data_IF_550180022313
#
_entry.id   IF_550180022313
#
_cell.length_a   1.000
_cell.length_b   1.000
_cell.length_c   1.000
_cell.angle_alpha   90.00
_cell.angle_beta   90.00
_cell.angle_gamma   90.00
#
_symmetry.space_group_name_H-M   'P 1'
#
loop_
_entity.id
_entity.type
_entity.pdbx_description
1 polymer ?
#
# COMPACT_ATOMS: atom_id res chain seq x y z
N UNK A 1 -56.10 15.33 14.76
CA UNK A 1 -55.63 15.66 16.41
C UNK A 1 -55.22 14.29 17.06
N UNK A 2 -55.63 13.37 17.21
CA UNK A 2 -55.04 11.81 18.14
C UNK A 2 -54.35 11.63 17.16
N UNK A 3 -54.72 11.12 15.43
CA UNK A 3 -53.70 10.24 14.56
C UNK A 3 -52.67 10.77 14.38
N UNK A 4 -52.01 12.28 14.37
CA UNK A 4 -50.86 13.19 13.94
C UNK A 4 -50.44 12.78 15.18
N UNK A 5 -50.84 13.01 16.80
CA UNK A 5 -49.63 12.66 17.66
C UNK A 5 -49.02 11.35 17.68
N UNK A 6 -49.83 10.09 17.58
CA UNK A 6 -49.47 9.28 17.33
C UNK A 6 -48.30 9.13 16.28
N UNK A 7 -48.30 9.61 15.15
CA UNK A 7 -47.52 9.62 14.25
C UNK A 7 -46.19 10.55 14.56
N UNK A 8 -46.31 11.40 15.44
CA UNK A 8 -45.55 12.10 16.16
C UNK A 8 -44.39 11.76 16.76
N UNK A 9 -44.87 10.61 17.53
CA UNK A 9 -44.43 9.81 18.79
C UNK A 9 -43.62 8.98 17.91
N UNK A 10 -44.27 8.55 17.10
CA UNK A 10 -43.99 7.35 16.20
C UNK A 10 -42.91 7.64 15.79
N UNK A 11 -42.32 8.63 15.25
CA UNK A 11 -41.40 9.11 14.33
C UNK A 11 -40.11 9.85 15.54
N UNK A 12 -40.53 10.18 16.46
CA UNK A 12 -39.50 10.77 17.79
C UNK A 12 -38.87 9.56 18.10
N UNK A 13 -40.07 8.06 18.22
CA UNK A 13 -39.05 6.78 19.01
C UNK A 13 -38.07 6.16 17.95
N UNK A 14 -38.52 6.26 16.40
CA UNK A 14 -38.02 5.93 15.39
C UNK A 14 -36.80 6.48 15.58
N UNK A 15 -36.85 8.07 15.24
CA UNK A 15 -35.12 8.54 15.33
C UNK A 15 -34.19 8.70 16.63
N UNK A 16 -35.01 8.10 18.10
CA UNK A 16 -34.52 7.88 19.11
C UNK A 16 -33.31 6.51 18.96
N UNK A 17 -33.86 5.07 18.61
CA UNK A 17 -33.67 4.38 17.51
C UNK A 17 -32.40 4.38 16.78
N UNK A 18 -33.11 5.31 15.83
CA UNK A 18 -31.41 5.16 14.65
C UNK A 18 -30.58 5.95 15.41
N UNK A 19 -30.99 6.76 16.18
CA UNK A 19 -29.47 7.79 16.72
C UNK A 19 -28.65 6.41 18.06
N UNK A 20 -29.17 5.67 18.49
CA UNK A 20 -28.81 4.83 19.34
C UNK A 20 -27.72 3.98 18.44
N UNK A 21 -28.14 3.33 17.44
CA UNK A 21 -27.74 2.77 16.55
C UNK A 21 -26.67 3.30 15.84
N UNK A 22 -26.78 4.35 15.30
CA UNK A 22 -25.42 5.27 14.90
C UNK A 22 -24.46 5.82 15.60
N UNK A 23 -24.77 5.94 17.24
CA UNK A 23 -23.61 5.87 18.08
C UNK A 23 -23.08 4.64 18.56
N UNK A 24 -23.77 3.58 18.27
CA UNK A 24 -22.92 1.82 18.16
C UNK A 24 -21.86 1.60 17.10
N UNK A 25 -22.16 2.50 16.11
CA UNK A 25 -21.68 1.70 14.68
C UNK A 25 -20.54 3.23 14.43
N UNK A 26 -21.03 3.65 15.13
CA UNK A 26 -19.92 5.10 15.32
C UNK A 26 -18.73 4.95 16.17
N UNK A 27 -18.62 4.07 17.32
CA UNK A 27 -17.71 3.12 17.84
C UNK A 27 -16.90 2.02 17.13
N UNK A 28 -17.58 1.20 16.90
CA UNK A 28 -16.83 0.17 16.24
C UNK A 28 -16.41 1.09 15.14
N UNK A 29 -16.56 1.72 13.86
CA UNK A 29 -15.65 2.20 12.98
C UNK A 29 -14.71 3.20 13.76
N UNK A 30 -14.83 3.87 14.89
CA UNK A 30 -13.68 4.58 15.32
C UNK A 30 -12.63 3.29 16.09
N UNK A 31 -13.15 1.84 16.53
CA UNK A 31 -12.40 1.28 16.57
C UNK A 31 -11.52 0.96 15.66
N UNK A 32 -12.33 0.13 14.85
CA UNK A 32 -11.37 -0.34 13.50
C UNK A 32 -10.47 0.75 12.78
N UNK A 33 -11.10 2.16 12.74
CA UNK A 33 -10.33 3.40 12.47
C UNK A 33 -8.77 3.21 13.19
N UNK A 34 -8.94 2.98 14.70
CA UNK A 34 -7.80 3.17 15.49
C UNK A 34 -6.65 1.58 15.04
N UNK A 35 -7.14 0.56 14.61
CA UNK A 35 -6.44 -0.51 14.26
C UNK A 35 -5.86 0.21 12.62
N UNK A 36 -6.40 0.10 11.94
CA UNK A 36 -6.16 0.57 10.96
C UNK A 36 -4.86 1.48 10.79
N UNK A 37 -4.83 2.37 12.00
CA UNK A 37 -4.35 3.85 11.97
C UNK A 37 -2.94 3.13 12.85
N UNK A 38 -3.08 2.28 13.74
CA UNK A 38 -1.82 1.77 14.07
C UNK A 38 -1.20 0.96 13.12
N UNK A 39 -1.79 0.12 12.46
CA UNK A 39 -1.31 -0.93 11.54
C UNK A 39 -0.24 0.01 10.41
N UNK A 40 -1.01 1.00 9.90
CA UNK A 40 -0.19 1.84 9.20
C UNK A 40 1.01 3.01 9.65
N UNK A 41 0.96 3.21 10.83
CA UNK A 41 2.10 3.97 11.26
C UNK A 41 3.11 3.53 11.63
N UNK A 42 2.89 2.13 11.82
CA UNK A 42 4.15 0.90 11.76
C UNK A 42 5.10 0.40 10.48
N UNK A 43 3.86 0.78 9.61
CA UNK A 43 4.30 0.49 8.10
C UNK A 43 4.59 1.58 7.61
N UNK A 44 4.54 2.90 7.49
CA UNK A 44 4.86 3.65 7.22
C UNK A 44 6.37 4.24 7.18
N UNK A 45 7.11 4.07 8.28
CA UNK A 45 7.95 4.53 8.55
C UNK A 45 8.75 3.63 7.66
N UNK A 46 9.06 2.16 8.00
CA UNK A 46 9.33 1.19 7.20
C UNK A 46 9.30 1.31 5.66
N UNK A 47 8.57 1.55 5.19
CA UNK A 47 8.28 2.13 3.50
C UNK A 47 8.86 3.35 3.06
N UNK A 48 9.13 4.19 3.89
CA UNK A 48 9.60 5.72 3.56
C UNK A 48 11.20 5.06 4.15
N UNK A 49 11.87 4.24 5.13
CA UNK A 49 12.88 4.33 5.03
C UNK A 49 13.34 3.38 4.02
N UNK A 50 12.92 2.55 3.76
CA UNK A 50 13.11 1.62 2.00
C UNK A 50 13.05 2.32 1.19
N UNK A 51 12.35 3.43 0.84
CA UNK A 51 12.35 4.14 -0.43
C UNK A 51 13.20 5.42 0.16
N UNK A 52 14.20 5.98 0.91
CA UNK A 52 15.18 6.47 0.68
C UNK A 52 16.05 5.88 0.35
N UNK A 53 16.42 4.63 0.79
CA UNK A 53 17.71 3.84 0.75
C UNK A 53 17.74 3.44 -1.13
N UNK A 54 16.44 3.33 -1.40
CA UNK A 54 16.43 2.93 -2.68
C UNK A 54 16.98 4.12 -3.63
N UNK A 55 16.60 5.27 -3.44
CA UNK A 55 16.89 6.80 -3.69
C UNK A 55 18.29 7.49 -3.48
N UNK A 56 18.90 6.66 -2.38
CA UNK A 56 20.59 7.14 -2.16
C UNK A 56 21.27 5.68 -3.31
N UNK A 57 20.88 5.07 -3.89
CA UNK A 57 21.88 3.94 -4.52
C UNK A 57 21.91 5.01 -6.18
N UNK A 58 23.73 5.14 -5.68
CA UNK A 58 24.19 5.48 -7.06
C UNK A 58 24.09 4.97 -8.26
N UNK A 59 24.12 5.88 -9.42
CA UNK A 59 24.07 5.21 -10.98
C UNK A 59 25.08 4.64 -11.45
N UNK A 60 26.76 4.90 -10.29
CA UNK A 60 27.57 4.17 -10.51
C UNK A 60 27.14 2.15 -10.47
N UNK A 61 26.27 2.13 -9.14
CA UNK A 61 26.60 0.90 -8.76
C UNK A 61 25.25 0.04 -9.79
N UNK A 62 24.21 0.75 -10.48
CA UNK A 62 23.24 0.60 -11.97
C UNK A 62 24.53 0.40 -12.88
N UNK A 63 25.39 1.21 -13.08
CA UNK A 63 26.09 0.65 -14.13
C UNK A 63 27.12 -0.55 -14.51
N UNK A 64 27.33 -0.85 -12.67
CA UNK A 64 28.49 -1.57 -12.34
C UNK A 64 26.89 -3.25 -13.25
N UNK A 65 26.31 -3.07 -12.06
CA UNK A 65 24.92 -4.44 -12.82
C UNK A 65 24.47 -4.28 -13.71
N UNK A 66 24.45 -3.64 -14.67
CA UNK A 66 24.31 -3.76 -16.30
C UNK A 66 25.36 -4.31 -17.22
N UNK A 67 26.77 -3.79 -16.57
CA UNK A 67 27.96 -4.48 -17.00
C UNK A 67 27.97 -5.96 -16.99
N UNK A 68 27.76 -6.66 -15.98
CA UNK A 68 27.66 -7.58 -15.71
C UNK A 68 27.28 -8.77 -15.98
N UNK A 69 27.43 -9.87 -16.77
CA UNK A 69 27.11 -10.59 -17.87
C UNK A 69 26.41 -12.34 -16.62
N UNK A 70 26.98 -11.98 -16.05
CA UNK A 70 26.77 -13.70 -15.05
C UNK A 70 26.63 -12.47 -13.47
N UNK A 71 25.37 -12.33 -12.88
CA UNK A 71 25.32 -11.48 -11.63
C UNK A 71 25.27 -12.60 -10.32
N UNK A 72 25.84 -12.64 -9.31
CA UNK A 72 25.99 -13.48 -8.13
C UNK A 72 24.19 -13.74 -7.58
N UNK A 73 23.96 -14.91 -7.33
CA UNK A 73 22.51 -15.69 -6.80
C UNK A 73 21.73 -14.37 -6.51
N UNK A 74 22.18 -14.69 -5.40
CA UNK A 74 21.45 -13.10 -4.17
C UNK A 74 21.06 -11.77 -5.43
N UNK A 75 21.72 -11.39 -6.15
CA UNK A 75 21.57 -10.28 -6.28
C UNK A 75 20.18 -10.88 -7.96
N UNK A 76 20.48 -11.68 -8.39
CA UNK A 76 19.49 -12.48 -9.46
C UNK A 76 18.20 -12.68 -8.69
N UNK A 77 18.14 -13.43 -7.27
CA UNK A 77 16.97 -13.19 -6.93
C UNK A 77 16.56 -12.16 -6.71
N UNK A 78 17.37 -10.91 -5.75
CA UNK A 78 16.51 -10.28 -5.48
C UNK A 78 15.95 -9.05 -7.03
N UNK A 79 16.66 -9.09 -7.65
CA UNK A 79 15.55 -8.40 -9.09
C UNK A 79 14.98 -9.53 -9.77
N UNK A 80 14.99 -10.48 -9.64
CA UNK A 80 13.66 -11.43 -9.82
C UNK A 80 12.48 -11.04 -9.29
N UNK A 81 12.80 -10.94 -7.96
CA UNK A 81 11.58 -10.69 -7.25
C UNK A 81 11.15 -9.17 -7.65
N UNK A 82 12.29 -8.21 -7.92
CA UNK A 82 11.25 -6.97 -7.91
C UNK A 82 10.90 -6.71 -9.53
N UNK A 83 11.37 -7.38 -10.21
CA UNK A 83 11.13 -7.01 -11.49
C UNK A 83 9.53 -8.04 -11.66
N UNK A 84 8.93 -8.69 -11.20
CA UNK A 84 7.95 -9.45 -10.74
C UNK A 84 6.92 -8.58 -10.01
N UNK A 85 7.12 -7.91 -9.30
CA UNK A 85 6.19 -6.45 -8.86
C UNK A 85 6.07 -5.60 -9.54
N UNK A 86 7.02 -5.19 -10.53
CA UNK A 86 6.90 -4.39 -11.56
C UNK A 86 6.15 -4.43 -12.18
N UNK A 87 5.43 -6.29 -12.40
CA UNK A 87 4.23 -6.47 -13.35
C UNK A 87 5.61 -7.21 -14.96
N UNK A 88 6.30 -7.82 -15.20
CA UNK A 88 7.44 -7.99 -16.19
C UNK A 88 7.18 -9.60 -15.59
N UNK A 89 6.40 -10.68 -16.49
CA UNK A 89 6.33 -12.05 -16.73
C UNK A 89 7.30 -12.73 -16.62
N UNK A 90 8.33 -12.29 -17.52
CA UNK A 90 9.58 -13.36 -17.88
C UNK A 90 10.72 -13.02 -16.36
N UNK A 91 11.17 -13.72 -15.56
CA UNK A 91 12.11 -13.40 -14.69
C UNK A 91 13.75 -14.04 -15.30
N UNK A 92 13.53 -14.44 -16.22
CA UNK A 92 15.18 -14.16 -17.33
C UNK A 92 15.80 -13.54 -17.37
N UNK A 93 17.28 -13.56 -16.88
CA UNK A 93 18.35 -11.80 -16.98
C UNK A 93 18.63 -11.04 -17.61
N UNK A 94 18.12 -11.96 -19.15
CA UNK A 94 17.94 -10.85 -20.59
C UNK A 94 17.48 -10.14 -20.36
N UNK A 95 15.75 -10.63 -19.67
CA UNK A 95 14.69 -9.44 -19.69
C UNK A 95 15.03 -8.69 -18.95
N UNK A 96 15.56 -8.92 -17.68
CA UNK A 96 15.76 -8.49 -16.49
C UNK A 96 16.62 -7.26 -16.72
N UNK A 97 18.11 -7.48 -17.61
CA UNK A 97 18.77 -6.70 -18.07
C UNK A 97 18.46 -5.60 -18.88
N UNK A 98 17.12 -6.03 -19.68
CA UNK A 98 16.61 -4.73 -20.88
C UNK A 98 15.75 -3.98 -19.96
N UNK A 99 14.62 -4.49 -18.81
CA UNK A 99 14.56 -3.30 -17.70
C UNK A 99 15.16 -2.81 -17.29
N UNK A 100 16.12 -2.72 -16.53
CA UNK A 100 17.26 -2.06 -16.08
C UNK A 100 17.51 -1.42 -17.14
N UNK A 101 17.84 -1.68 -18.17
CA UNK A 101 18.29 -0.30 -19.32
C UNK A 101 17.22 0.09 -20.15
N UNK A 102 16.05 0.44 -19.64
CA UNK A 102 14.87 0.95 -20.44
C UNK A 102 14.82 2.69 -19.98
N UNK A 103 15.02 3.09 -18.34
CA UNK A 103 15.49 4.02 -18.10
C UNK A 103 15.61 4.00 -16.49
N UNK A 104 16.16 5.03 -15.63
CA UNK A 104 16.12 4.40 -14.68
C UNK A 104 15.00 5.06 -13.74
N UNK A 105 13.42 4.45 -14.29
CA UNK A 105 12.15 4.13 -14.01
C UNK A 105 12.37 2.52 -13.14
N UNK A 106 13.03 1.83 -13.07
CA UNK A 106 13.42 0.96 -11.83
C UNK A 106 13.53 1.33 -10.33
N UNK A 107 14.41 2.67 -10.29
CA UNK A 107 14.10 3.29 -8.74
C UNK A 107 12.94 4.31 -9.00
N UNK A 108 12.45 4.85 -9.89
CA UNK A 108 11.42 5.82 -10.15
C UNK A 108 10.24 5.00 -9.58
N UNK A 109 10.24 4.01 -10.01
CA UNK A 109 8.57 3.60 -9.71
C UNK A 109 8.63 2.44 -8.58
N UNK A 110 9.52 2.39 -7.86
CA UNK A 110 9.55 1.82 -6.43
C UNK A 110 9.32 2.90 -5.51
#
# INVERSE_FOLDING_TARGET
MVKDQQEAEAKRKASLEIQTKLEEQNKEIAAQQKIAMDDLSKAEPAVLAAKKSVNSIKKSHLEELKSMSNPPELVKMTLQAVSQFLGSKETSWGEIRRLLKRKDDFLFKC
#
